data_IF_242948864511
#
_entry.id   IF_242948864511
#
_cell.length_a   1.000
_cell.length_b   1.000
_cell.length_c   1.000
_cell.angle_alpha   90.00
_cell.angle_beta   90.00
_cell.angle_gamma   90.00
#
_symmetry.space_group_name_H-M   'P 1'
#
loop_
_entity.id
_entity.type
_entity.pdbx_description
1 polymer ?
#
# COMPACT_ATOMS: atom_id res chain seq x y z
N UNK A 1 -15.68 10.20 23.86
CA UNK A 1 -15.10 9.42 23.63
C UNK A 1 -14.81 9.55 22.81
N UNK A 2 -14.76 9.09 23.52
CA UNK A 2 -14.36 8.61 22.76
C UNK A 2 -14.67 8.14 21.19
N UNK A 3 -15.40 8.24 21.00
CA UNK A 3 -15.80 7.41 19.45
C UNK A 3 -14.37 7.54 18.82
N UNK A 4 -13.90 8.66 19.13
CA UNK A 4 -13.08 9.39 18.10
C UNK A 4 -12.01 8.25 17.76
N UNK A 5 -11.64 7.50 18.59
CA UNK A 5 -10.10 6.80 18.24
C UNK A 5 -10.88 5.75 17.05
N UNK A 6 -11.74 5.51 16.83
CA UNK A 6 -11.84 4.77 15.89
C UNK A 6 -12.06 5.50 14.43
N UNK A 7 -11.55 6.63 14.51
CA UNK A 7 -11.94 7.58 13.10
C UNK A 7 -10.17 6.72 12.78
N UNK A 8 -10.00 6.27 11.80
CA UNK A 8 -8.90 5.86 10.75
C UNK A 8 -9.72 6.83 9.80
N UNK A 9 -9.56 7.93 9.54
CA UNK A 9 -9.88 8.15 8.50
C UNK A 9 -8.93 7.71 7.36
N UNK A 10 -9.84 7.06 6.37
CA UNK A 10 -9.02 6.28 5.39
C UNK A 10 -8.72 7.79 4.28
N UNK A 11 -7.85 7.28 3.65
CA UNK A 11 -7.83 8.93 2.27
C UNK A 11 -8.20 8.14 1.12
N UNK A 12 -9.04 8.94 0.65
CA UNK A 12 -9.06 8.30 -0.86
C UNK A 12 -8.27 8.41 -1.90
N UNK A 13 -8.04 8.00 -2.74
CA UNK A 13 -7.10 7.63 -3.79
C UNK A 13 -7.28 8.92 -4.92
N UNK A 14 -6.49 9.96 -5.27
CA UNK A 14 -6.79 10.85 -5.58
C UNK A 14 -6.48 10.86 -7.18
N UNK A 15 -6.38 9.79 -8.04
CA UNK A 15 -6.06 9.52 -9.36
C UNK A 15 -7.15 9.56 -9.48
N UNK A 16 -7.42 10.54 -10.97
CA UNK A 16 -8.22 10.31 -12.04
C UNK A 16 -8.10 10.14 -13.26
N UNK A 17 -8.60 9.06 -14.34
CA UNK A 17 -8.64 8.31 -15.22
C UNK A 17 -6.85 8.32 -15.38
N UNK A 18 -5.94 7.95 -14.42
CA UNK A 18 -4.70 7.73 -14.60
C UNK A 18 -4.48 5.93 -15.39
N UNK A 19 -3.99 6.10 -16.05
CA UNK A 19 -3.05 5.14 -16.66
C UNK A 19 -2.77 4.20 -15.94
N UNK A 20 -2.82 2.49 -15.81
CA UNK A 20 -2.24 1.71 -14.63
C UNK A 20 -1.29 1.31 -15.63
N UNK A 21 0.30 1.92 -14.80
CA UNK A 21 1.60 1.62 -15.23
C UNK A 21 2.16 2.63 -15.48
N UNK A 22 1.59 3.62 -15.76
CA UNK A 22 1.92 4.93 -16.34
C UNK A 22 3.04 5.87 -14.75
N UNK A 23 3.59 6.57 -15.11
CA UNK A 23 4.06 7.06 -14.30
C UNK A 23 3.89 8.76 -13.59
N UNK A 24 2.37 8.43 -14.10
CA UNK A 24 1.55 9.55 -13.67
C UNK A 24 1.54 9.56 -11.78
N UNK A 25 1.20 11.16 -11.41
CA UNK A 25 1.06 11.57 -10.14
C UNK A 25 1.84 10.29 -8.94
N UNK A 26 3.28 10.27 -9.65
CA UNK A 26 4.09 9.19 -8.66
C UNK A 26 5.32 10.59 -8.04
N UNK A 27 6.41 10.31 -7.28
CA UNK A 27 7.07 11.09 -6.32
C UNK A 27 7.95 10.17 -6.91
N UNK A 28 9.66 10.81 -6.96
CA UNK A 28 10.53 10.14 -7.09
C UNK A 28 11.28 10.45 -5.41
N UNK A 29 12.07 9.39 -4.77
CA UNK A 29 12.23 9.20 -3.19
C UNK A 29 13.94 8.47 -2.87
N UNK A 30 14.55 8.45 -2.40
CA UNK A 30 15.33 7.57 -2.22
C UNK A 30 14.97 6.78 -1.16
N UNK A 31 15.13 5.32 -1.19
CA UNK A 31 14.80 4.21 -0.40
C UNK A 31 15.84 4.46 0.78
N UNK A 32 15.55 4.74 1.58
CA UNK A 32 16.61 4.81 2.59
C UNK A 32 17.68 2.96 2.89
N UNK A 33 16.80 2.33 2.46
CA UNK A 33 17.67 0.47 2.90
C UNK A 33 18.68 0.45 1.64
N UNK A 34 18.53 0.91 0.20
CA UNK A 34 19.10 0.73 -0.59
C UNK A 34 20.18 2.00 -1.27
N UNK A 35 19.81 3.10 -0.61
CA UNK A 35 20.33 4.50 -1.18
C UNK A 35 19.44 5.01 -2.67
N UNK A 36 18.93 3.68 -3.53
CA UNK A 36 18.22 4.02 -4.67
C UNK A 36 17.32 4.52 -4.42
N UNK A 37 17.02 5.87 -5.97
CA UNK A 37 15.84 6.21 -6.29
C UNK A 37 14.81 5.52 -6.52
N UNK A 38 13.50 5.87 -6.13
CA UNK A 38 12.23 4.61 -6.60
C UNK A 38 11.27 5.71 -6.83
N UNK A 39 10.38 5.52 -7.76
CA UNK A 39 9.02 5.94 -7.87
C UNK A 39 8.11 5.43 -7.59
N UNK A 40 7.48 6.71 -6.04
CA UNK A 40 6.28 5.68 -5.51
C UNK A 40 4.89 6.79 -6.03
N UNK A 41 3.64 5.93 -5.85
CA UNK A 41 2.50 6.89 -5.88
C UNK A 41 2.26 7.63 -4.91
N UNK A 42 2.01 8.96 -5.69
CA UNK A 42 1.68 10.24 -4.52
C UNK A 42 0.73 9.81 -3.77
N UNK A 43 -0.55 9.34 -3.52
CA UNK A 43 -1.31 8.42 -2.62
C UNK A 43 -0.93 7.90 -1.64
N UNK A 44 0.19 6.83 -1.84
CA UNK A 44 0.75 6.01 -0.97
C UNK A 44 1.75 6.05 -0.69
N UNK A 45 2.10 7.45 -0.77
CA UNK A 45 3.77 7.68 -0.28
C UNK A 45 4.41 7.60 1.04
N UNK A 46 3.08 8.77 1.73
CA UNK A 46 3.38 9.00 3.39
C UNK A 46 3.28 7.43 4.18
N UNK A 47 2.17 6.59 3.73
CA UNK A 47 2.09 5.29 4.14
C UNK A 47 3.33 4.73 4.30
N UNK A 48 4.10 4.65 2.63
CA UNK A 48 5.16 3.82 2.53
C UNK A 48 6.58 4.47 3.14
N UNK A 49 6.35 5.56 3.62
CA UNK A 49 7.51 6.35 4.02
C UNK A 49 7.41 6.03 5.53
N UNK A 50 6.05 6.11 6.05
CA UNK A 50 6.14 5.87 7.43
C UNK A 50 6.71 4.25 7.80
N UNK A 51 6.71 3.31 7.02
CA UNK A 51 6.49 1.70 7.19
C UNK A 51 8.46 2.02 7.00
N UNK A 52 9.02 2.93 6.79
CA UNK A 52 10.51 2.79 6.66
C UNK A 52 10.92 3.42 7.62
N UNK A 53 10.23 4.51 8.25
CA UNK A 53 10.55 4.86 9.38
C UNK A 53 10.62 3.95 10.56
N UNK A 54 9.95 2.47 10.54
CA UNK A 54 9.91 1.93 11.21
C UNK A 54 10.43 0.26 10.91
N UNK A 55 11.38 0.85 9.99
CA UNK A 55 12.94 -0.49 9.80
C UNK A 55 12.15 -1.23 8.95
N UNK A 56 10.91 -0.83 7.89
CA UNK A 56 9.89 -1.88 7.19
C UNK A 56 10.49 -1.52 5.98
N UNK A 57 11.32 -2.66 4.84
CA UNK A 57 11.75 -2.76 3.91
C UNK A 57 10.64 -3.07 3.09
N UNK A 58 10.50 -2.30 2.04
CA UNK A 58 9.57 -2.49 0.91
C UNK A 58 9.75 -2.55 -0.48
N UNK A 59 9.24 -3.28 -1.01
CA UNK A 59 9.99 -4.08 -2.39
C UNK A 59 8.86 -3.10 -3.67
N UNK A 60 7.82 -2.57 -3.78
CA UNK A 60 6.98 -1.96 -4.43
C UNK A 60 5.29 -1.50 -3.80
N UNK A 61 4.96 -0.61 -4.34
CA UNK A 61 3.43 -0.35 -4.09
C UNK A 61 2.62 0.57 -5.25
N UNK A 62 1.57 0.31 -4.87
CA UNK A 62 0.65 0.61 -5.86
C UNK A 62 -0.73 1.40 -5.26
N UNK A 63 -1.45 2.83 -5.14
CA UNK A 63 -2.65 3.16 -4.58
C UNK A 63 -3.72 2.54 -5.02
N UNK A 64 -3.79 1.78 -6.54
CA UNK A 64 -4.79 1.22 -6.89
C UNK A 64 -5.49 2.17 -8.12
N UNK A 65 -5.40 3.31 -8.39
CA UNK A 65 -5.66 4.47 -9.02
C UNK A 65 -7.11 3.95 -9.22
N UNK A 66 -7.51 4.30 -7.96
CA UNK A 66 -9.42 3.82 -8.04
C UNK A 66 -9.77 2.82 -9.11
N UNK A 67 -8.89 1.75 -9.66
CA UNK A 67 -9.64 0.57 -10.06
C UNK A 67 -9.20 -0.80 -9.52
N UNK A 68 -8.35 -0.86 -8.55
CA UNK A 68 -7.74 -1.95 -7.92
C UNK A 68 -7.20 -1.74 -6.72
N UNK A 69 -7.39 -2.57 -5.70
CA UNK A 69 -7.05 -2.74 -4.85
C UNK A 69 -5.43 -1.75 -4.11
N UNK A 70 -5.50 -0.79 -3.63
CA UNK A 70 -4.57 -0.04 -3.24
C UNK A 70 -3.30 -1.27 -2.43
N UNK A 71 -2.03 -1.49 -2.70
CA UNK A 71 -0.93 -2.60 -2.31
C UNK A 71 0.57 -1.81 -1.97
N UNK A 72 1.08 -2.76 -1.08
CA UNK A 72 2.26 -2.35 -0.57
C UNK A 72 2.88 -4.15 -0.38
N UNK A 73 3.91 -4.09 -1.35
CA UNK A 73 4.51 -5.77 -1.64
C UNK A 73 5.87 -5.86 -0.21
N UNK A 74 6.53 -6.52 0.33
CA UNK A 74 7.51 -6.47 1.01
C UNK A 74 8.47 -7.71 0.94
N UNK A 75 9.54 -7.79 1.23
CA UNK A 75 10.21 -9.02 1.27
C UNK A 75 9.90 -9.94 2.30
N UNK A 76 10.01 -11.27 2.51
CA UNK A 76 9.25 -12.41 3.22
C UNK A 76 10.40 -12.13 4.67
N UNK A 77 10.98 -11.36 4.96
CA UNK A 77 11.41 -10.97 6.12
C UNK A 77 10.52 -9.85 7.03
N UNK A 78 10.08 -8.92 6.48
CA UNK A 78 9.27 -8.58 7.02
C UNK A 78 7.36 -8.93 6.76
N UNK A 79 7.60 -10.20 6.65
CA UNK A 79 6.21 -10.10 6.98
C UNK A 79 5.95 -10.08 8.38
N UNK A 80 5.94 -10.35 9.47
CA UNK A 80 6.53 -10.52 10.93
C UNK A 80 5.46 -9.42 11.15
N UNK A 81 6.65 -8.28 10.83
CA UNK A 81 6.48 -7.08 11.35
C UNK A 81 5.24 -5.89 10.51
N UNK A 82 5.00 -6.83 9.17
CA UNK A 82 3.64 -6.35 8.72
C UNK A 82 2.36 -6.81 9.50
N UNK A 83 2.64 -7.99 9.76
CA UNK A 83 1.54 -8.84 10.04
C UNK A 83 1.34 -8.29 11.92
N UNK A 84 2.16 -7.86 12.26
CA UNK A 84 2.33 -7.24 13.88
C UNK A 84 1.26 -5.76 13.65
N UNK A 85 1.79 -4.71 12.95
CA UNK A 85 0.82 -3.99 12.45
C UNK A 85 -0.36 -3.67 12.56
N UNK A 86 -0.85 -5.03 11.71
CA UNK A 86 -2.27 -5.35 11.70
C UNK A 86 -2.84 -5.37 10.25
N UNK A 87 -1.62 -5.42 9.43
CA UNK A 87 -1.59 -5.00 7.80
C UNK A 87 -2.38 -6.42 7.75
N UNK A 88 -3.26 -6.59 6.69
CA UNK A 88 -3.87 -8.05 5.83
C UNK A 88 -3.15 -7.96 4.54
N UNK A 89 -2.76 -9.84 3.97
CA UNK A 89 -2.56 -9.82 3.58
C UNK A 89 -3.08 -9.88 2.19
N UNK A 90 -3.31 -9.80 0.86
CA UNK A 90 -4.08 -9.84 -0.25
C UNK A 90 -3.32 -11.09 -1.15
N UNK A 91 -4.62 -12.03 -0.84
CA UNK A 91 -4.60 -13.38 -1.43
C UNK A 91 -3.56 -12.95 -2.88
N UNK A 92 -2.68 -13.94 -2.92
CA UNK A 92 -2.23 -13.99 -4.85
C UNK A 92 -1.51 -14.83 -4.48
N UNK A 93 -1.98 -16.29 -5.54
CA UNK A 93 -1.30 -17.24 -5.41
C UNK A 93 0.47 -17.64 -6.07
N UNK A 94 0.89 -16.37 -6.68
CA UNK A 94 2.34 -16.04 -6.83
C UNK A 94 2.97 -15.30 -6.10
N UNK A 95 2.57 -14.50 -5.19
CA UNK A 95 3.08 -13.64 -3.54
C UNK A 95 2.48 -13.57 -2.68
N UNK A 96 2.94 -14.16 -1.42
CA UNK A 96 2.32 -13.71 -0.30
C UNK A 96 2.84 -13.11 0.63
N UNK A 97 3.49 -12.29 -0.13
CA UNK A 97 4.00 -10.31 0.50
C UNK A 97 3.36 -9.34 -0.18
N UNK A 98 2.54 -9.55 -0.42
CA UNK A 98 1.17 -7.98 -0.48
C UNK A 98 0.58 -8.10 0.47
N UNK A 99 0.57 -7.32 0.93
CA UNK A 99 -0.56 -6.34 1.59
C UNK A 99 -0.88 -5.25 1.57
N UNK A 100 -2.62 -5.40 1.81
CA UNK A 100 -3.22 -4.27 1.52
C UNK A 100 -3.12 -2.64 2.31
N UNK A 101 -3.10 -1.91 1.55
CA UNK A 101 -2.95 -0.47 2.15
C UNK A 101 -4.05 -0.09 3.52
N UNK A 102 -3.28 0.49 4.85
CA UNK A 102 -4.67 1.04 5.72
C UNK A 102 -4.68 2.09 5.86
N UNK A 103 -3.88 3.03 5.02
CA UNK A 103 -3.87 4.42 4.88
C UNK A 103 -5.19 4.87 3.87
N UNK A 104 -5.29 3.40 2.97
CA UNK A 104 -5.80 4.28 1.22
C UNK A 104 -8.01 3.62 1.53
N UNK A 105 -8.65 3.96 1.22
CA UNK A 105 -9.70 3.58 1.17
C UNK A 105 -9.62 2.67 0.10
N UNK A 106 -10.15 1.09 0.46
CA UNK A 106 -10.30 0.10 -0.12
C UNK A 106 -11.80 -0.32 -0.59
N UNK A 107 -11.95 -0.05 -1.87
CA UNK A 107 -13.51 -0.58 -2.29
C UNK A 107 -13.51 -1.71 -2.04
N UNK A 108 -14.68 -2.05 -1.04
CA UNK A 108 -15.17 -3.56 -0.26
C UNK A 108 -15.28 -4.40 -1.82
N UNK A 109 -15.57 -3.68 -3.02
CA UNK A 109 -15.99 -4.78 -4.18
C UNK A 109 -14.53 -5.35 -4.74
N UNK A 110 -13.57 -4.72 -4.55
CA UNK A 110 -12.26 -5.19 -5.45
C UNK A 110 -12.11 -6.23 -4.34
N UNK A 111 -12.17 -6.36 -2.63
CA UNK A 111 -11.75 -7.42 -2.55
C UNK A 111 -12.72 -8.77 -2.34
N UNK A 112 -13.55 -8.41 -2.36
CA UNK A 112 -14.62 -9.41 -3.19
C UNK A 112 -14.32 -10.44 -4.40
N UNK A 113 -13.78 -9.78 -5.39
CA UNK A 113 -13.46 -9.91 -6.19
C UNK A 113 -12.40 -10.86 -6.29
N UNK A 114 -11.23 -10.41 -5.75
CA UNK A 114 -10.02 -11.35 -5.43
C UNK A 114 -10.79 -12.69 -4.58
N UNK A 115 -11.40 -12.24 -3.25
CA UNK A 115 -11.31 -13.37 -2.57
C UNK A 115 -12.24 -14.67 -3.55
N UNK A 116 -12.80 -14.43 -4.39
CA UNK A 116 -13.45 -15.34 -4.74
C UNK A 116 -12.53 -16.44 -5.50
N UNK A 117 -11.32 -15.75 -6.20
CA UNK A 117 -10.87 -16.84 -7.02
C UNK A 117 -10.45 -17.99 -6.03
#
# INVERSE_FOLDING_TARGET
>A
MGGTKNNIIKIMCKCKNIKMGSFENQSEVVNPFTGKKVSIDNCIIQEVSDLWKKGIKTIGSCCGHNKTVPTIVVPESENSKMQALGYKKLYCPFNSNIYISKALYVNPWFLFKIEVI
#
